data_IF_684862792331
#
_entry.id   IF_684862792331
#
_cell.length_a   1.000
_cell.length_b   1.000
_cell.length_c   1.000
_cell.angle_alpha   90.00
_cell.angle_beta   90.00
_cell.angle_gamma   90.00
#
_symmetry.space_group_name_H-M   'P 1'
#
loop_
_entity.id
_entity.type
_entity.pdbx_description
1 polymer ?
#
# COMPACT_ATOMS: atom_id res chain seq x y z
N UNK A 1 -11.44 -18.54 -7.26
CA UNK A 1 -11.78 -17.68 -9.10
C UNK A 1 -10.18 -17.82 -9.43
N UNK A 2 -10.94 -18.27 -10.94
CA UNK A 2 -9.76 -18.61 -12.14
C UNK A 2 -8.56 -17.16 -12.02
N UNK A 3 -7.53 -17.74 -12.42
CA UNK A 3 -6.45 -16.73 -11.98
C UNK A 3 -6.21 -16.78 -13.31
N UNK A 4 -6.45 -15.39 -14.27
CA UNK A 4 -5.50 -15.53 -15.90
C UNK A 4 -4.47 -14.75 -15.31
N UNK A 5 -3.79 -15.33 -16.28
CA UNK A 5 -1.91 -14.23 -16.78
C UNK A 5 -2.43 -13.26 -17.09
N UNK A 6 -1.98 -12.32 -16.52
CA UNK A 6 -1.89 -10.85 -16.80
C UNK A 6 -1.88 -10.39 -18.24
N UNK A 7 -0.70 -11.61 -18.66
CA UNK A 7 0.48 -11.19 -19.88
C UNK A 7 -0.17 -11.52 -20.86
N UNK A 8 -0.49 -13.36 -20.97
CA UNK A 8 -0.97 -13.65 -22.39
C UNK A 8 -2.56 -14.84 -22.23
N UNK A 9 -3.28 -14.15 -20.97
CA UNK A 9 -4.55 -14.63 -20.86
C UNK A 9 -5.03 -15.89 -20.76
N UNK A 10 -3.81 -17.13 -20.00
CA UNK A 10 -3.95 -18.37 -20.14
C UNK A 10 -3.96 -18.59 -17.97
N UNK A 11 -4.81 -20.14 -18.35
CA UNK A 11 -4.96 -20.28 -17.05
C UNK A 11 -3.76 -20.07 -16.22
N UNK A 12 -4.35 -19.75 -15.22
CA UNK A 12 -2.93 -20.13 -13.91
C UNK A 12 -3.27 -21.58 -13.13
N UNK A 13 -2.51 -22.29 -12.85
CA UNK A 13 -2.55 -23.46 -12.07
C UNK A 13 -3.41 -22.91 -10.44
N UNK A 14 -3.62 -23.49 -9.82
CA UNK A 14 -4.34 -23.17 -8.59
C UNK A 14 -3.00 -23.23 -7.47
N UNK A 15 -3.03 -22.25 -6.72
CA UNK A 15 -1.85 -21.83 -5.96
C UNK A 15 -2.46 -23.03 -5.10
N UNK A 16 -0.81 -23.85 -4.86
CA UNK A 16 -0.85 -25.08 -4.08
C UNK A 16 -0.41 -24.67 -2.40
N UNK A 17 -0.42 -23.41 -2.31
CA UNK A 17 -0.76 -23.18 -0.89
C UNK A 17 -1.35 -21.86 -0.68
N UNK A 18 -1.32 -21.08 0.01
CA UNK A 18 -1.67 -19.05 0.15
C UNK A 18 -0.34 -18.90 0.28
N UNK A 19 0.88 -19.79 0.87
CA UNK A 19 2.28 -19.08 1.04
C UNK A 19 3.05 -19.53 -0.11
N UNK A 20 2.39 -19.97 -1.27
CA UNK A 20 3.58 -19.84 -2.38
C UNK A 20 3.88 -18.70 -3.20
N UNK A 21 4.71 -17.80 -3.08
CA UNK A 21 4.91 -16.63 -3.53
C UNK A 21 4.73 -16.06 -4.80
N UNK A 22 4.86 -17.27 -5.77
CA UNK A 22 4.89 -16.52 -7.08
C UNK A 22 4.79 -17.82 -8.10
N UNK A 23 3.65 -18.21 -8.83
CA UNK A 23 3.35 -19.21 -9.63
C UNK A 23 3.98 -18.67 -11.50
N UNK A 24 4.54 -19.54 -11.89
CA UNK A 24 5.21 -19.55 -13.25
C UNK A 24 4.23 -20.17 -14.13
N UNK A 25 3.93 -18.75 -14.63
CA UNK A 25 2.77 -19.31 -16.28
C UNK A 25 3.05 -20.30 -16.90
N UNK A 26 2.59 -21.47 -17.14
CA UNK A 26 3.19 -22.13 -17.87
C UNK A 26 2.99 -22.19 -19.47
N UNK A 27 2.20 -21.30 -20.24
CA UNK A 27 2.13 -20.68 -21.44
C UNK A 27 3.59 -19.19 -21.85
N UNK A 28 3.71 -18.26 -20.99
CA UNK A 28 4.28 -17.49 -21.23
C UNK A 28 5.75 -17.31 -20.19
N UNK A 29 5.50 -18.25 -19.22
CA UNK A 29 6.91 -18.38 -18.53
C UNK A 29 7.27 -17.78 -17.55
N UNK A 30 6.40 -16.38 -17.81
CA UNK A 30 6.26 -15.22 -16.99
C UNK A 30 6.13 -15.35 -15.28
N UNK A 31 6.59 -14.52 -14.51
CA UNK A 31 6.18 -14.96 -13.10
C UNK A 31 4.90 -14.33 -12.69
N UNK A 32 4.05 -14.87 -11.88
CA UNK A 32 2.62 -14.18 -11.25
C UNK A 32 2.88 -14.47 -10.15
N UNK A 33 2.92 -13.28 -9.26
CA UNK A 33 2.45 -12.88 -8.19
C UNK A 33 1.26 -12.57 -7.35
N UNK A 34 0.71 -13.34 -6.05
CA UNK A 34 -1.14 -12.94 -6.00
C UNK A 34 -0.59 -11.67 -5.58
N UNK A 35 -1.64 -11.08 -5.73
CA UNK A 35 -1.91 -9.67 -5.34
C UNK A 35 -1.76 -9.56 -3.62
N UNK A 36 -1.03 -8.49 -3.57
CA UNK A 36 -1.18 -8.14 -2.09
C UNK A 36 -2.42 -7.38 -1.37
N UNK A 37 -2.92 -8.27 -0.12
CA UNK A 37 -4.02 -8.06 0.19
C UNK A 37 -3.66 -6.74 1.12
N UNK A 38 -3.02 -6.22 0.94
CA UNK A 38 -2.45 -4.74 1.96
C UNK A 38 -2.39 -3.44 0.86
N UNK A 39 -1.98 -3.70 -0.54
CA UNK A 39 -1.77 -2.75 -1.34
C UNK A 39 -2.65 -1.42 -1.43
N UNK A 40 -4.33 -1.98 -1.44
CA UNK A 40 -4.99 -0.94 -1.64
C UNK A 40 -5.12 0.33 0.11
N UNK A 41 -4.90 -0.49 1.25
CA UNK A 41 -4.96 -0.08 2.21
C UNK A 41 -3.63 1.20 2.43
N UNK A 42 -2.15 0.62 1.50
CA UNK A 42 -1.12 1.06 1.74
C UNK A 42 -1.35 2.23 0.81
N UNK A 43 -1.62 2.42 -0.73
CA UNK A 43 -2.10 3.09 -1.23
C UNK A 43 -3.17 4.65 -0.81
N UNK A 44 -4.13 4.19 0.10
CA UNK A 44 -4.78 5.19 0.81
C UNK A 44 -4.33 5.78 1.63
N UNK A 45 -3.12 5.33 2.72
CA UNK A 45 -2.57 5.61 4.07
C UNK A 45 -1.96 6.34 3.52
N UNK A 46 -0.59 5.67 2.68
CA UNK A 46 0.02 6.97 2.56
C UNK A 46 -0.08 8.46 1.42
N UNK A 47 -1.39 8.58 0.94
CA UNK A 47 -2.17 9.68 0.33
C UNK A 47 -2.68 10.28 0.93
N UNK A 48 -3.37 9.46 1.90
CA UNK A 48 -4.01 10.59 2.95
C UNK A 48 -2.40 10.91 3.65
N UNK A 49 -1.59 10.72 4.05
CA UNK A 49 -0.34 11.22 5.25
C UNK A 49 0.03 11.97 3.67
N UNK A 50 0.49 11.69 2.92
CA UNK A 50 0.86 13.30 1.80
C UNK A 50 0.02 14.25 1.98
N UNK A 51 -1.38 13.97 2.15
CA UNK A 51 -2.33 15.18 2.16
C UNK A 51 -2.40 15.92 3.43
N UNK A 52 -2.03 15.53 4.58
CA UNK A 52 -2.09 15.62 5.97
C UNK A 52 -0.37 16.62 6.31
N UNK A 53 0.31 16.15 5.62
CA UNK A 53 1.84 16.67 5.30
C UNK A 53 1.53 18.18 4.62
N UNK A 54 1.06 18.07 3.53
CA UNK A 54 0.67 19.04 2.51
C UNK A 54 0.17 19.81 3.40
N UNK A 55 -0.77 19.80 4.37
CA UNK A 55 -1.61 21.25 5.16
C UNK A 55 -1.18 21.27 5.71
N UNK A 56 -0.11 20.43 6.51
CA UNK A 56 0.52 21.20 7.73
C UNK A 56 1.75 21.69 7.36
N UNK A 57 2.31 22.23 6.12
CA UNK A 57 2.97 22.74 5.70
C UNK A 57 2.38 24.11 5.09
N UNK A 58 1.70 24.23 4.94
CA UNK A 58 0.48 25.42 4.15
C UNK A 58 -0.11 26.07 5.29
N UNK A 59 -0.32 25.51 6.10
CA UNK A 59 -0.83 25.73 7.90
C UNK A 59 0.23 26.70 8.31
N UNK A 60 1.84 26.22 8.45
CA UNK A 60 2.72 26.96 8.94
C UNK A 60 3.08 28.03 8.14
N UNK A 61 2.43 28.05 6.88
CA UNK A 61 3.33 29.77 5.64
C UNK A 61 1.84 30.96 5.91
N UNK A 62 1.05 30.03 6.28
CA UNK A 62 -0.77 30.90 6.46
C UNK A 62 -0.80 31.67 7.66
N UNK A 63 0.05 31.39 8.45
CA UNK A 63 0.47 32.16 10.43
C UNK A 63 -0.93 31.49 11.07
N UNK A 64 -1.61 30.09 10.79
CA UNK A 64 -2.56 29.87 11.46
C UNK A 64 -2.15 29.56 13.03
N UNK A 65 -3.75 29.81 13.90
CA UNK A 65 -2.98 29.29 15.53
C UNK A 65 -2.10 28.22 15.99
N UNK A 66 -1.50 28.54 16.64
CA UNK A 66 -0.80 27.15 17.16
C UNK A 66 -1.72 26.24 17.82
N UNK A 67 -2.43 26.11 18.47
CA UNK A 67 -3.56 24.76 18.32
C UNK A 67 -4.23 24.30 16.89
N UNK A 68 -4.30 25.21 15.85
CA UNK A 68 -4.35 24.23 14.87
C UNK A 68 -3.38 23.83 14.16
N UNK A 69 -2.31 24.33 14.27
CA UNK A 69 -0.74 23.55 14.23
C UNK A 69 -0.28 22.35 14.37
N UNK A 70 -0.62 22.44 15.71
CA UNK A 70 -0.06 21.04 17.12
C UNK A 70 -1.84 20.11 16.63
N UNK A 71 -2.62 20.09 16.21
CA UNK A 71 -3.83 19.63 15.95
C UNK A 71 -3.03 18.72 14.45
N UNK A 72 -3.28 19.46 13.16
CA UNK A 72 -2.69 18.86 12.42
C UNK A 72 -1.18 17.89 12.19
N UNK A 73 -0.27 18.71 13.01
CA UNK A 73 0.72 17.90 13.38
C UNK A 73 0.80 16.63 13.86
N UNK A 74 0.01 16.47 14.97
CA UNK A 74 -0.13 15.36 15.68
C UNK A 74 -1.07 14.58 14.72
N UNK A 75 -1.69 15.08 13.95
CA UNK A 75 -2.84 13.91 12.59
C UNK A 75 -1.84 13.65 11.74
N UNK A 76 -0.72 14.66 11.36
CA UNK A 76 0.01 14.06 10.35
C UNK A 76 0.73 12.66 10.60
N UNK A 77 1.27 12.93 12.24
CA UNK A 77 2.29 12.03 12.67
C UNK A 77 1.86 10.59 13.02
N UNK A 78 0.91 11.17 13.75
CA UNK A 78 0.19 9.64 13.80
C UNK A 78 -0.42 8.91 12.69
N UNK A 79 -0.93 9.64 11.44
CA UNK A 79 -0.65 9.03 10.10
C UNK A 79 0.64 8.39 9.74
N UNK A 80 1.65 9.24 9.90
CA UNK A 80 2.77 8.68 9.11
C UNK A 80 2.93 7.16 10.12
N UNK A 81 3.25 7.18 11.26
CA UNK A 81 3.44 5.58 12.23
C UNK A 81 2.71 4.78 11.62
N UNK A 82 1.12 4.73 11.65
CA UNK A 82 -0.06 3.95 10.59
C UNK A 82 0.87 3.73 9.34
N UNK A 83 1.14 4.42 8.54
CA UNK A 83 1.63 4.32 7.10
C UNK A 83 2.83 3.27 7.27
N UNK A 84 4.10 3.56 8.68
CA UNK A 84 4.89 2.37 8.46
C UNK A 84 4.45 1.02 8.64
N UNK A 85 3.49 1.18 9.57
CA UNK A 85 2.98 -0.22 10.40
C UNK A 85 2.00 -1.08 8.91
N UNK A 86 1.41 -0.23 8.23
CA UNK A 86 1.08 -0.61 7.11
C UNK A 86 2.07 -1.33 6.18
N UNK A 87 3.21 -0.59 5.93
CA UNK A 87 4.14 -0.58 5.48
C UNK A 87 4.91 -2.05 5.53
N UNK A 88 5.19 -2.41 6.96
CA UNK A 88 5.96 -3.34 7.30
C UNK A 88 5.02 -4.68 6.73
N UNK A 89 3.71 -4.76 7.05
CA UNK A 89 2.37 -5.68 6.75
C UNK A 89 2.37 -5.75 5.57
N UNK A 90 2.87 -4.53 4.40
CA UNK A 90 2.39 -5.23 2.96
C UNK A 90 3.22 -5.81 2.43
N UNK A 91 5.25 -5.47 2.95
CA UNK A 91 6.42 -5.81 2.58
C UNK A 91 5.98 -7.07 2.89
N UNK A 92 5.79 -7.71 4.49
CA UNK A 92 5.82 -8.86 4.45
C UNK A 92 4.47 -9.81 4.14
N UNK A 93 4.03 -9.28 3.39
CA UNK A 93 3.00 -9.82 2.52
C UNK A 93 3.00 -10.17 1.20
N UNK A 94 4.36 -9.28 0.86
CA UNK A 94 4.51 -9.02 -0.85
C UNK A 94 6.16 -9.98 -1.15
N UNK A 95 7.27 -10.07 0.16
CA UNK A 95 7.89 -11.04 0.43
C UNK A 95 8.06 -12.40 0.83
#
# INVERSE_FOLDING_TARGET
MERRCPYCGAELPPPESDETPSVECPTCHNIVRPPNPYAKRFAWVALLTAVLYFIAMFSMIAGDTGIWIFLIFGLATASGLYLIYVMYHFFRAGA
#
